data_IF_195452196768
#
_entry.id   IF_195452196768
#
_cell.length_a   1.000
_cell.length_b   1.000
_cell.length_c   1.000
_cell.angle_alpha   90.00
_cell.angle_beta   90.00
_cell.angle_gamma   90.00
#
_symmetry.space_group_name_H-M   'P 1'
#
loop_
_entity.id
_entity.type
_entity.pdbx_description
1 polymer ?
#
# COMPACT_ATOMS: atom_id res chain seq x y z
N UNK A 1 -18.09 -18.32 15.88
CA UNK A 1 -18.18 -17.13 16.81
C UNK A 1 -18.77 -15.88 16.18
N UNK A 2 -19.08 -14.96 16.59
CA UNK A 2 -19.03 -13.45 16.64
C UNK A 2 -17.91 -12.92 16.08
N UNK A 3 -17.43 -12.23 14.99
CA UNK A 3 -16.21 -11.42 14.87
C UNK A 3 -16.17 -10.66 16.31
N UNK A 4 -15.06 -10.32 16.74
CA UNK A 4 -14.60 -8.90 17.44
C UNK A 4 -13.88 -7.44 16.74
N UNK A 5 -14.33 -6.82 16.99
CA UNK A 5 -14.33 -5.32 16.24
C UNK A 5 -12.47 -5.10 16.44
N UNK A 6 -11.91 -4.70 16.04
CA UNK A 6 -10.39 -4.65 15.95
C UNK A 6 -10.20 -3.36 15.70
N UNK A 7 -9.21 -2.36 16.57
CA UNK A 7 -9.47 -1.01 16.60
C UNK A 7 -7.82 -1.05 16.86
N UNK A 8 -7.07 -0.40 15.44
CA UNK A 8 -5.96 0.12 15.63
C UNK A 8 -5.52 1.43 15.82
N UNK A 9 -5.12 2.39 16.81
CA UNK A 9 -5.01 3.51 17.28
C UNK A 9 -4.09 3.91 16.40
N UNK A 10 -4.15 5.71 15.90
CA UNK A 10 -3.25 6.45 15.25
C UNK A 10 -1.95 6.25 15.99
N UNK A 11 -2.12 6.59 17.22
CA UNK A 11 -0.37 6.26 17.75
C UNK A 11 0.24 5.22 18.17
N UNK A 12 -0.33 3.86 17.61
CA UNK A 12 0.57 2.31 17.48
C UNK A 12 0.47 2.06 15.98
N UNK A 13 0.32 3.51 14.94
CA UNK A 13 0.78 3.07 14.03
C UNK A 13 2.34 3.61 13.43
N UNK A 14 3.42 2.90 13.19
CA UNK A 14 4.66 3.16 12.96
C UNK A 14 5.12 2.32 12.15
N UNK A 15 6.17 3.44 11.42
CA UNK A 15 6.95 2.78 10.20
C UNK A 15 8.37 2.13 10.30
N UNK A 16 8.87 1.50 10.09
CA UNK A 16 8.34 0.62 8.23
C UNK A 16 8.35 -0.93 8.24
N UNK A 17 7.31 -1.20 7.50
CA UNK A 17 7.59 -2.86 6.67
C UNK A 17 7.71 -2.71 5.18
N UNK A 18 8.77 -3.67 4.96
CA UNK A 18 9.22 -4.12 3.67
C UNK A 18 9.96 -2.86 2.93
N UNK A 19 10.31 -3.46 1.85
CA UNK A 19 11.14 -2.46 0.55
C UNK A 19 10.18 -1.65 -0.32
N UNK A 20 10.99 -0.48 -0.07
CA UNK A 20 10.03 0.66 -0.55
C UNK A 20 10.86 1.45 -1.54
N UNK A 21 10.83 2.59 -2.26
CA UNK A 21 11.06 3.74 -2.87
C UNK A 21 11.60 5.07 -1.96
N UNK A 22 12.68 5.29 -2.25
CA UNK A 22 13.35 6.85 -0.87
C UNK A 22 12.05 7.85 -0.85
N UNK A 23 11.90 8.01 0.66
CA UNK A 23 11.18 8.93 1.07
C UNK A 23 9.65 8.36 1.05
N UNK A 24 9.89 7.30 0.98
CA UNK A 24 8.03 6.86 1.24
C UNK A 24 7.82 6.22 2.08
N UNK A 25 7.15 6.47 3.59
CA UNK A 25 6.56 6.06 4.41
C UNK A 25 5.04 4.93 4.33
N UNK A 26 5.54 3.55 4.67
CA UNK A 26 4.22 3.03 5.26
C UNK A 26 3.94 2.60 6.37
N UNK A 27 3.16 3.18 6.27
CA UNK A 27 1.72 2.73 7.84
C UNK A 27 0.73 1.64 7.85
N UNK A 28 1.00 0.42 8.43
CA UNK A 28 0.31 -0.53 8.36
C UNK A 28 -0.56 -0.35 9.07
N UNK A 29 -1.83 0.21 8.84
CA UNK A 29 -2.97 0.59 10.07
C UNK A 29 -4.10 -0.87 10.33
N UNK A 30 -4.57 -1.58 9.40
CA UNK A 30 -5.42 -2.70 9.61
C UNK A 30 -4.73 -4.11 8.61
N UNK A 31 -3.59 -4.41 9.21
CA UNK A 31 -3.08 -5.69 8.65
C UNK A 31 -3.10 -6.62 9.14
N UNK A 32 -3.23 -8.25 8.29
CA UNK A 32 -3.37 -9.50 9.44
C UNK A 32 -4.41 -9.06 10.36
N UNK A 33 -5.26 -8.46 10.46
CA UNK A 33 -6.46 -8.55 11.37
C UNK A 33 -7.68 -9.26 11.35
N UNK A 34 -7.58 -9.36 9.73
CA UNK A 34 -9.10 -10.32 9.91
C UNK A 34 -8.95 -11.22 8.06
N UNK A 35 -9.12 -12.54 8.60
CA UNK A 35 -9.30 -12.85 7.45
C UNK A 35 -10.41 -13.05 6.35
N UNK A 36 -11.53 -12.14 6.69
CA UNK A 36 -12.53 -11.79 5.92
C UNK A 36 -12.28 -10.71 5.13
N UNK A 37 -11.28 -9.93 4.99
CA UNK A 37 -11.32 -9.15 4.84
C UNK A 37 -9.77 -10.25 3.19
N UNK A 38 -11.37 -10.30 2.08
CA UNK A 38 -10.72 -10.78 0.62
C UNK A 38 -9.30 -10.51 0.58
N UNK A 39 -8.61 -11.90 1.19
CA UNK A 39 -7.14 -11.83 0.91
C UNK A 39 -6.92 -11.69 -0.35
N UNK A 40 -6.18 -10.45 -0.51
CA UNK A 40 -5.14 -10.08 -1.68
C UNK A 40 -5.54 -8.76 -2.47
N UNK A 41 -6.29 -7.66 -2.01
CA UNK A 41 -6.71 -6.73 -2.13
C UNK A 41 -5.95 -5.48 -1.18
N UNK A 42 -5.98 -4.41 -1.54
CA UNK A 42 -4.69 -3.56 -0.93
C UNK A 42 -5.74 -2.18 -0.86
N UNK A 43 -5.81 -1.73 0.27
CA UNK A 43 -6.43 -0.05 0.24
C UNK A 43 -5.60 0.44 0.95
N UNK A 44 -5.16 1.83 0.37
CA UNK A 44 -4.32 2.93 0.14
C UNK A 44 -4.99 3.94 0.66
N UNK A 45 -4.74 4.98 1.68
CA UNK A 45 -4.92 6.36 2.51
C UNK A 45 -3.77 7.09 2.15
N UNK A 46 -3.56 7.97 1.08
CA UNK A 46 -2.15 9.20 1.20
C UNK A 46 -2.97 10.45 2.16
N UNK A 47 -2.16 9.79 3.03
CA UNK A 47 -2.04 10.44 4.60
C UNK A 47 -0.99 12.09 4.57
N UNK A 48 -0.26 12.18 3.75
CA UNK A 48 0.35 13.55 3.17
C UNK A 48 1.91 13.26 2.06
N UNK A 49 2.07 14.62 1.56
CA UNK A 49 2.56 13.91 0.43
C UNK A 49 2.45 13.63 -0.80
N UNK A 50 2.76 13.37 -2.13
CA UNK A 50 2.32 12.89 -3.61
C UNK A 50 2.92 12.24 -4.05
N UNK A 51 2.22 11.03 -4.31
CA UNK A 51 3.11 9.77 -4.82
C UNK A 51 2.63 9.12 -6.11
N UNK A 52 2.68 8.08 -6.60
CA UNK A 52 1.75 7.22 -7.63
C UNK A 52 1.58 6.20 -7.11
N UNK A 53 0.63 5.23 -7.86
CA UNK A 53 0.73 4.05 -7.96
C UNK A 53 1.04 3.84 -9.63
N UNK A 54 1.96 3.11 -10.34
CA UNK A 54 2.50 2.78 -11.21
C UNK A 54 1.73 1.49 -11.84
N UNK A 55 0.81 1.00 -12.59
CA UNK A 55 0.39 -0.50 -12.47
C UNK A 55 0.44 -0.95 -13.96
N UNK A 56 -0.14 -2.41 -14.30
CA UNK A 56 -0.76 -2.43 -15.34
C UNK A 56 0.62 -3.48 -16.43
N UNK A 57 0.30 -3.94 -17.69
CA UNK A 57 1.77 -3.99 -18.54
C UNK A 57 2.59 -3.04 -18.32
N UNK A 58 3.71 -3.78 -17.97
CA UNK A 58 5.40 -2.92 -18.01
C UNK A 58 5.22 -1.43 -17.53
N UNK A 59 3.84 -1.38 -16.20
CA UNK A 59 3.64 -0.11 -15.53
C UNK A 59 3.17 1.08 -16.50
N UNK A 60 2.60 0.83 -17.44
CA UNK A 60 1.85 1.58 -18.69
C UNK A 60 0.73 2.27 -17.88
N UNK A 61 0.56 2.07 -16.65
CA UNK A 61 -0.49 3.45 -16.21
C UNK A 61 0.25 3.98 -14.97
N UNK A 62 -0.52 4.64 -14.82
CA UNK A 62 -0.02 5.69 -13.72
C UNK A 62 -0.72 6.52 -13.32
N UNK A 63 -1.23 6.57 -11.62
CA UNK A 63 -2.08 7.31 -11.00
C UNK A 63 -1.63 7.81 -10.47
N UNK A 64 -1.55 8.95 -9.89
CA UNK A 64 -0.91 10.19 -9.01
C UNK A 64 -1.97 9.90 -7.11
N UNK A 65 -1.61 10.13 -6.74
CA UNK A 65 -1.78 10.22 -5.15
C UNK A 65 -1.61 11.94 -4.60
N UNK A 66 -2.75 11.96 -4.38
CA UNK A 66 -2.57 13.40 -3.30
C UNK A 66 -3.18 13.05 -1.98
N UNK A 67 -3.14 13.86 -0.90
CA UNK A 67 -3.12 13.76 0.38
C UNK A 67 -4.65 13.61 0.53
N UNK A 68 -5.50 13.14 1.14
CA UNK A 68 -6.57 12.64 1.14
C UNK A 68 -7.52 11.33 0.51
N UNK A 69 -6.53 11.28 -0.31
CA UNK A 69 -6.91 9.77 -1.74
C UNK A 69 -6.88 8.83 -0.93
N UNK A 70 -7.92 7.75 -2.01
CA UNK A 70 -7.63 6.37 -1.29
C UNK A 70 -7.55 5.67 -2.38
N UNK A 71 -6.80 4.52 -2.88
CA UNK A 71 -6.75 3.96 -3.72
C UNK A 71 -7.02 2.14 -3.26
N UNK A 72 -7.22 1.55 -4.48
CA UNK A 72 -7.86 0.31 -4.31
C UNK A 72 -7.07 -0.39 -5.31
N UNK A 73 -6.03 -1.37 -4.77
CA UNK A 73 -5.16 -2.26 -5.67
C UNK A 73 -5.92 -3.52 -5.33
N UNK A 74 -5.94 -3.93 -6.79
CA UNK A 74 -6.76 -5.36 -6.58
C UNK A 74 -5.93 -6.15 -6.46
N UNK A 75 -6.19 -7.65 -5.73
CA UNK A 75 -5.41 -8.54 -5.96
C UNK A 75 -4.68 -9.16 -7.14
N UNK A 76 -3.50 -9.70 -7.40
CA UNK A 76 -2.36 -9.56 -8.34
C UNK A 76 -1.95 -8.65 -9.57
N UNK A 77 -2.66 -7.63 -8.99
CA UNK A 77 -2.31 -6.51 -9.66
C UNK A 77 -1.23 -5.84 -9.76
N UNK A 78 -0.32 -6.33 -10.73
CA UNK A 78 1.24 -5.85 -10.78
C UNK A 78 0.76 -4.68 -10.70
N UNK A 79 1.90 -4.02 -9.80
CA UNK A 79 1.69 -2.44 -9.15
C UNK A 79 3.38 -2.09 -8.53
N UNK A 80 4.01 -1.02 -8.84
CA UNK A 80 4.79 -0.12 -8.20
C UNK A 80 4.55 0.80 -7.43
N UNK A 81 4.48 1.47 -5.92
CA UNK A 81 4.39 2.22 -5.11
C UNK A 81 5.37 3.42 -5.33
N UNK A 82 5.29 4.47 -6.05
CA UNK A 82 6.16 5.59 -6.84
C UNK A 82 6.40 6.64 -5.77
N UNK A 83 8.09 7.28 -5.27
CA UNK A 83 7.69 8.63 -4.66
C UNK A 83 8.57 9.23 -5.48
N UNK A 84 8.49 10.37 -6.47
CA UNK A 84 9.32 10.77 -7.35
C UNK A 84 8.99 12.44 -7.24
N UNK A 85 8.90 12.89 -5.95
CA UNK A 85 9.19 13.59 -5.00
C UNK A 85 10.42 13.94 -4.58
N UNK A 86 10.86 15.14 -3.98
CA UNK A 86 12.04 15.61 -2.65
C UNK A 86 11.52 15.55 -1.19
N UNK A 87 10.29 15.34 -1.13
CA UNK A 87 9.27 15.22 0.56
C UNK A 87 8.98 13.92 -0.11
N UNK A 88 9.15 13.52 1.57
CA UNK A 88 8.22 11.86 2.38
C UNK A 88 6.73 12.28 1.93
N UNK A 89 6.55 11.25 1.50
CA UNK A 89 4.75 10.42 1.34
C UNK A 89 4.78 9.74 2.43
N UNK A 90 3.18 9.59 2.97
CA UNK A 90 2.86 8.56 3.97
C UNK A 90 1.88 8.40 3.71
N UNK A 91 1.92 7.15 3.74
CA UNK A 91 0.63 6.07 3.24
C UNK A 91 0.05 5.35 4.10
N UNK A 92 -1.18 5.13 4.44
CA UNK A 92 -1.83 4.19 5.68
C UNK A 92 -2.34 3.10 4.70
N UNK A 93 -1.72 1.94 4.95
CA UNK A 93 -2.07 0.80 4.25
C UNK A 93 -3.00 -0.12 5.49
N UNK A 94 -4.18 -0.64 4.36
CA UNK A 94 -5.08 -1.60 4.85
C UNK A 94 -5.25 -2.89 4.01
N UNK A 95 -5.09 -3.73 4.80
CA UNK A 95 -4.46 -4.92 3.74
C UNK A 95 -5.01 -6.05 4.60
N UNK A 96 -5.65 -7.47 3.92
CA UNK A 96 -6.52 -8.83 4.29
C UNK A 96 -5.52 -9.94 3.99
N UNK A 97 -5.70 -10.31 4.47
CA UNK A 97 -4.99 -12.09 4.39
C UNK A 97 -3.66 -12.48 5.55
N UNK A 98 -3.38 -13.90 5.37
CA UNK A 98 -2.36 -14.22 6.08
C UNK A 98 -0.90 -13.66 5.60
N UNK A 99 -0.24 -12.98 6.10
CA UNK A 99 1.51 -12.84 5.47
C UNK A 99 1.12 -12.23 4.14
N UNK A 100 1.45 -11.07 3.90
CA UNK A 100 1.38 -10.75 2.86
C UNK A 100 2.69 -11.41 1.77
N UNK A 101 2.50 -11.80 0.52
CA UNK A 101 3.65 -12.47 -0.14
C UNK A 101 3.59 -11.49 -1.28
N UNK A 102 5.02 -10.42 -1.00
CA UNK A 102 5.51 -9.68 -1.84
C UNK A 102 6.68 -10.26 -2.80
N UNK A 103 6.16 -10.21 -3.94
CA UNK A 103 6.84 -10.60 -4.78
C UNK A 103 7.46 -9.48 -5.60
N UNK A 104 8.79 -9.29 -5.76
CA UNK A 104 10.05 -8.21 -6.28
C UNK A 104 9.97 -9.01 -7.67
N UNK A 105 9.25 -8.23 -8.75
CA UNK A 105 9.34 -8.64 -10.45
C UNK A 105 10.59 -8.12 -11.07
N UNK A 106 11.72 -8.95 -11.13
CA UNK A 106 12.62 -8.45 -11.66
C UNK A 106 12.56 -8.16 -13.31
N UNK A 107 13.39 -6.83 -13.45
CA UNK A 107 13.07 -6.06 -15.18
C UNK A 107 11.59 -5.86 -15.13
N UNK A 108 10.67 -5.65 -14.76
CA UNK A 108 9.19 -5.06 -14.49
C UNK A 108 9.37 -3.46 -14.29
N UNK A 109 8.85 -3.21 -15.78
CA UNK A 109 8.78 -0.98 -15.84
C UNK A 109 10.21 -1.32 -16.19
N UNK A 110 11.36 -1.42 -16.83
CA UNK A 110 12.60 -1.14 -17.66
C UNK A 110 12.10 -0.43 -18.75
N UNK A 111 12.11 0.98 -18.92
CA UNK A 111 12.83 1.90 -20.15
C UNK A 111 13.98 2.12 -19.87
#
# INVERSE_FOLDING_TARGET
MPGEVQVKRKSEITAPDGPQTDGMIRMPAIVDKSDQICGTDTIVYAASGHGAIVSGPNGSKRQELAPGDFALIPAYAEHQEVNDSAEDVVWIITRGGRNPVVHNLEGWGKS
#
